data_IF_625560774442
#
_entry.id   IF_625560774442
#
_cell.length_a   1.000
_cell.length_b   1.000
_cell.length_c   1.000
_cell.angle_alpha   90.00
_cell.angle_beta   90.00
_cell.angle_gamma   90.00
#
_symmetry.space_group_name_H-M   'P 1'
#
loop_
_entity.id
_entity.type
_entity.pdbx_description
1 polymer ?
#
# COMPACT_ATOMS: atom_id res chain seq x y z
N UNK A 1 16.79 -13.86 -1.25
CA UNK A 1 16.24 -14.28 -2.56
C UNK A 1 14.61 -14.07 -2.30
N UNK A 2 14.05 -13.68 -2.65
CA UNK A 2 12.52 -12.93 -2.74
C UNK A 2 12.03 -13.71 -3.36
N UNK A 3 11.23 -13.08 -4.71
CA UNK A 3 10.55 -14.11 -5.54
C UNK A 3 9.20 -14.54 -4.66
N UNK A 4 8.44 -14.86 -5.67
CA UNK A 4 6.73 -15.24 -4.70
C UNK A 4 7.15 -16.17 -2.93
N UNK A 5 8.17 -16.78 -3.13
CA UNK A 5 8.10 -17.00 -1.45
C UNK A 5 8.14 -16.58 -0.66
N UNK A 6 9.26 -15.42 -0.79
CA UNK A 6 9.68 -14.72 -0.35
C UNK A 6 8.47 -13.57 0.37
N UNK A 7 8.01 -13.20 -0.83
CA UNK A 7 6.62 -12.58 -0.81
C UNK A 7 5.50 -13.12 0.20
N UNK A 8 5.02 -14.12 0.22
CA UNK A 8 4.33 -15.01 1.02
C UNK A 8 5.11 -15.33 2.68
N UNK A 9 6.10 -15.07 2.75
CA UNK A 9 6.95 -15.17 4.24
C UNK A 9 6.78 -13.97 4.63
N UNK A 10 6.95 -12.60 3.91
CA UNK A 10 6.87 -11.83 4.23
C UNK A 10 5.25 -11.02 4.62
N UNK A 11 4.14 -11.16 4.05
CA UNK A 11 2.60 -11.23 3.94
C UNK A 11 2.07 -11.93 4.83
N UNK A 12 2.36 -13.52 5.27
CA UNK A 12 2.23 -14.71 6.34
C UNK A 12 3.36 -15.11 7.36
N UNK A 13 4.14 -13.89 7.12
CA UNK A 13 5.27 -13.73 8.18
C UNK A 13 4.52 -13.67 9.69
N UNK A 14 5.79 -13.98 10.74
CA UNK A 14 5.09 -13.85 12.47
C UNK A 14 5.25 -12.20 12.30
N UNK A 15 5.86 -11.24 11.72
CA UNK A 15 5.19 -9.63 11.36
C UNK A 15 4.96 -8.72 10.34
N UNK A 16 3.47 -9.32 10.25
CA UNK A 16 3.22 -8.44 9.34
C UNK A 16 3.03 -7.03 9.16
N UNK A 17 3.71 -6.22 8.42
CA UNK A 17 4.22 -4.89 8.52
C UNK A 17 2.49 -3.94 8.44
N UNK A 18 2.63 -2.87 9.64
CA UNK A 18 1.41 -2.20 9.43
C UNK A 18 1.08 -1.34 8.05
N UNK A 19 2.41 -0.71 7.62
CA UNK A 19 2.68 -0.33 6.59
C UNK A 19 3.23 -0.84 5.35
N UNK A 20 3.23 -1.37 4.15
CA UNK A 20 3.74 -1.40 3.34
C UNK A 20 4.14 -0.99 1.93
N UNK A 21 5.50 -0.75 1.67
CA UNK A 21 5.46 -0.26 0.39
C UNK A 21 6.00 -1.38 -0.62
N UNK A 22 4.91 -1.32 -1.89
CA UNK A 22 5.26 -2.21 -3.12
C UNK A 22 5.40 -1.22 -4.09
N UNK A 23 6.67 -1.31 -4.30
CA UNK A 23 7.14 -1.16 -5.97
C UNK A 23 7.36 -2.30 -6.87
N UNK A 24 6.70 -1.73 -7.86
CA UNK A 24 5.87 -2.84 -8.81
C UNK A 24 4.94 -2.33 -10.29
N UNK A 25 4.92 -2.88 -11.45
CA UNK A 25 4.68 -2.82 -12.65
C UNK A 25 3.64 -3.67 -12.71
N UNK A 26 3.06 -3.41 -13.76
CA UNK A 26 1.99 -4.31 -14.84
C UNK A 26 1.06 -3.88 -15.18
N UNK A 27 -0.70 -4.53 -15.14
CA UNK A 27 -1.84 -4.52 -15.58
C UNK A 27 -2.52 -4.52 -14.11
N UNK A 28 -4.35 -3.96 -14.48
CA UNK A 28 -5.41 -4.18 -13.22
C UNK A 28 -4.91 -5.17 -13.14
N UNK A 29 -4.93 -6.78 -13.79
CA UNK A 29 -4.64 -8.06 -13.35
C UNK A 29 -3.16 -8.77 -12.92
N UNK A 30 -2.75 -8.07 -13.26
CA UNK A 30 -0.28 -8.65 -12.99
C UNK A 30 0.13 -7.54 -12.36
N UNK A 31 0.75 -8.43 -11.85
CA UNK A 31 1.72 -6.88 -10.45
C UNK A 31 3.31 -8.01 -10.94
N UNK A 32 4.37 -7.58 -10.65
CA UNK A 32 5.79 -8.04 -10.52
C UNK A 32 6.48 -8.03 -9.71
N UNK A 33 6.96 -9.11 -8.81
CA UNK A 33 7.78 -9.33 -7.86
C UNK A 33 8.65 -9.02 -7.85
N UNK A 34 10.00 -8.84 -7.75
CA UNK A 34 11.61 -9.55 -7.41
C UNK A 34 11.59 -10.25 -8.63
N UNK A 35 12.55 -8.76 -9.60
CA UNK A 35 13.43 -9.73 -10.34
C UNK A 35 12.66 -10.14 -11.73
N UNK A 36 11.48 -9.58 -12.02
CA UNK A 36 10.14 -9.48 -12.83
C UNK A 36 9.03 -10.45 -12.70
N UNK A 37 9.85 -11.11 -11.59
CA UNK A 37 8.76 -12.62 -11.54
C UNK A 37 7.02 -11.73 -11.40
N UNK A 38 6.24 -12.54 -11.88
CA UNK A 38 4.86 -12.10 -12.34
C UNK A 38 4.43 -12.98 -11.08
N UNK A 39 3.12 -12.19 -10.51
CA UNK A 39 2.08 -12.33 -9.28
C UNK A 39 0.67 -11.86 -10.03
N UNK A 40 -0.51 -11.86 -9.50
CA UNK A 40 -1.45 -12.39 -9.68
C UNK A 40 -2.34 -12.08 -8.70
N UNK A 41 -3.72 -11.33 -8.87
CA UNK A 41 -4.82 -10.97 -7.68
C UNK A 41 -4.62 -12.27 -6.88
N UNK A 42 -4.93 -14.16 -7.43
CA UNK A 42 -5.31 -15.04 -6.46
C UNK A 42 -3.46 -15.14 -5.79
N UNK A 43 -2.47 -14.52 -5.77
CA UNK A 43 -1.18 -14.39 -4.82
C UNK A 43 -1.09 -13.51 -3.98
N UNK A 44 -2.17 -13.12 -4.11
CA UNK A 44 -2.47 -12.19 -2.83
C UNK A 44 -2.90 -12.66 -1.69
N UNK A 45 -2.15 -12.78 -0.69
CA UNK A 45 -2.66 -13.87 0.76
C UNK A 45 -3.59 -13.33 1.15
N UNK A 46 -4.42 -13.51 2.15
CA UNK A 46 -4.97 -13.19 3.49
C UNK A 46 -4.16 -12.75 4.22
N UNK A 47 -4.30 -11.35 4.83
CA UNK A 47 -3.51 -10.82 5.93
C UNK A 47 -4.07 -11.13 7.29
N UNK A 48 -2.86 -11.38 7.81
CA UNK A 48 -3.57 -11.78 9.04
C UNK A 48 -3.64 -10.76 10.16
N UNK A 49 -3.39 -9.68 9.83
CA UNK A 49 -3.77 -8.04 10.41
C UNK A 49 -4.09 -7.60 9.11
N UNK A 50 -4.98 -6.11 9.57
CA UNK A 50 -5.12 -5.21 9.06
C UNK A 50 -3.69 -4.44 8.65
N UNK A 51 -3.70 -3.98 7.15
CA UNK A 51 -2.40 -3.29 6.64
C UNK A 51 -2.64 -1.83 5.85
N UNK A 52 -1.83 -1.13 5.78
CA UNK A 52 -1.98 -0.13 4.83
C UNK A 52 -1.12 -0.06 3.26
N UNK A 53 -1.06 0.16 2.63
CA UNK A 53 -0.80 -0.17 1.27
C UNK A 53 -0.06 1.19 0.38
N UNK A 54 0.68 1.32 0.20
CA UNK A 54 1.12 2.11 -0.89
C UNK A 54 1.94 1.31 -1.66
N UNK A 55 1.40 1.21 -3.16
CA UNK A 55 1.58 0.68 -3.66
C UNK A 55 1.98 1.41 -5.77
N UNK A 56 3.30 1.49 -6.13
CA UNK A 56 3.78 2.06 -6.69
C UNK A 56 3.52 1.07 -7.81
N UNK A 57 2.58 1.51 -8.77
CA UNK A 57 1.71 0.47 -10.16
C UNK A 57 0.53 0.73 -10.91
N UNK A 58 0.86 0.97 -11.94
CA UNK A 58 0.21 1.35 -12.49
C UNK A 58 -1.32 0.53 -13.03
N UNK A 59 -2.30 1.38 -13.04
CA UNK A 59 -3.73 0.72 -12.46
C UNK A 59 -4.17 0.07 -11.37
N UNK A 60 -3.31 -0.18 -10.57
CA UNK A 60 -3.75 -0.85 -9.38
C UNK A 60 -5.18 -0.69 -8.92
N UNK A 61 -5.40 0.86 -8.76
CA UNK A 61 -7.02 0.80 -8.41
C UNK A 61 -7.64 1.47 -9.32
N UNK A 62 -7.76 0.58 -10.43
CA UNK A 62 -8.37 1.01 -11.66
C UNK A 62 -9.90 0.76 -11.39
N UNK A 63 -9.48 -0.74 -10.61
CA UNK A 63 -11.43 -1.45 -10.73
C UNK A 63 -11.37 -1.89 -8.98
N UNK A 64 -11.47 -1.12 -8.46
CA UNK A 64 -10.93 -1.17 -6.54
C UNK A 64 -12.34 -2.83 -6.16
N UNK A 65 -13.76 -2.34 -6.62
CA UNK A 65 -13.88 -2.79 -5.89
C UNK A 65 -14.47 -4.32 -6.80
N UNK A 66 -13.91 -4.89 -7.55
CA UNK A 66 -13.45 -6.32 -8.65
C UNK A 66 -12.56 -6.77 -7.43
N UNK A 67 -12.44 -7.99 -7.54
CA UNK A 67 -11.63 -8.71 -6.46
C UNK A 67 -11.02 -9.56 -7.93
N UNK A 68 -10.97 -9.73 -8.93
CA UNK A 68 -10.10 -10.28 -9.56
C UNK A 68 -8.77 -9.22 -10.42
N UNK A 69 -8.93 -8.12 -9.87
CA UNK A 69 -7.77 -7.31 -9.90
C UNK A 69 -7.10 -7.21 -8.74
N UNK A 70 -6.17 -6.41 -8.88
CA UNK A 70 -4.90 -6.71 -7.88
C UNK A 70 -5.37 -5.76 -6.60
N UNK A 71 -5.34 -4.49 -7.33
CA UNK A 71 -6.06 -3.70 -5.76
C UNK A 71 -7.09 -3.75 -4.75
N UNK A 72 -8.44 -4.61 -6.32
CA UNK A 72 -9.84 -5.13 -5.49
C UNK A 72 -9.09 -6.12 -4.51
N UNK A 73 -8.34 -6.96 -4.88
CA UNK A 73 -7.47 -8.44 -4.16
C UNK A 73 -7.63 -7.99 -2.86
N UNK A 74 -6.04 -6.92 -2.76
CA UNK A 74 -5.56 -6.39 -1.59
C UNK A 74 -7.10 -5.80 -0.71
N UNK A 75 -7.67 -4.98 -0.94
CA UNK A 75 -8.82 -4.41 -0.03
C UNK A 75 -9.26 -5.38 0.22
N UNK A 76 -9.74 -6.50 -0.30
CA UNK A 76 -10.89 -8.05 -0.14
C UNK A 76 -9.90 -8.83 0.94
N UNK A 77 -8.29 -8.49 1.38
CA UNK A 77 -7.69 -9.63 2.26
C UNK A 77 -7.35 -8.61 3.16
N UNK A 78 -7.40 -7.48 3.15
CA UNK A 78 -7.11 -6.97 4.33
C UNK A 78 -6.34 -5.11 4.48
N UNK A 79 -6.18 -5.17 2.94
CA UNK A 79 -5.50 -3.94 3.35
C UNK A 79 -7.05 -2.70 3.53
N UNK A 80 -6.63 -1.76 4.64
CA UNK A 80 -7.77 -0.63 4.77
C UNK A 80 -7.23 0.32 4.42
N UNK A 81 -6.00 0.75 4.07
CA UNK A 81 -5.92 2.04 3.79
C UNK A 81 -4.41 1.78 2.43
N UNK A 82 -4.88 2.20 1.20
CA UNK A 82 -4.45 2.41 0.07
C UNK A 82 -4.40 3.30 -1.03
N UNK A 83 -2.88 3.47 -1.08
CA UNK A 83 -2.70 4.60 -1.95
C UNK A 83 -1.98 3.95 -3.40
N UNK A 84 -2.48 4.18 -4.61
CA UNK A 84 -2.35 3.45 -5.82
C UNK A 84 -2.62 4.32 -7.14
N UNK A 85 -3.01 3.70 -8.28
CA UNK A 85 -3.45 4.46 -9.10
C UNK A 85 -4.38 3.67 -10.20
N UNK A 86 -5.44 4.88 -10.36
CA UNK A 86 -6.18 4.27 -11.47
C UNK A 86 -6.18 4.33 -12.85
N UNK A 87 -5.19 4.69 -13.40
CA UNK A 87 -4.65 5.08 -14.78
C UNK A 87 -3.07 4.77 -14.78
N UNK A 88 -2.53 4.93 -16.09
CA UNK A 88 -1.05 5.03 -15.97
C UNK A 88 -0.13 6.25 -15.76
N UNK A 89 0.13 6.47 -14.41
CA UNK A 89 0.63 8.13 -13.91
C UNK A 89 1.86 8.19 -13.97
N UNK A 90 2.84 7.23 -14.84
CA UNK A 90 4.02 8.00 -14.56
C UNK A 90 4.65 7.75 -13.41
N UNK A 91 6.19 7.12 -12.96
CA UNK A 91 6.69 6.53 -11.96
C UNK A 91 6.77 8.31 -11.30
N UNK A 92 7.12 9.12 -11.89
CA UNK A 92 7.38 10.66 -11.10
C UNK A 92 5.98 11.33 -10.72
N UNK A 93 4.88 10.33 -10.56
CA UNK A 93 3.24 10.72 -9.69
C UNK A 93 3.84 10.36 -8.23
N UNK A 94 4.24 9.36 -7.97
CA UNK A 94 3.99 8.70 -7.08
C UNK A 94 5.15 9.00 -5.48
N UNK A 95 4.72 9.45 -4.71
CA UNK A 95 5.37 9.73 -3.39
C UNK A 95 6.84 8.99 -3.62
N UNK A 96 7.97 9.06 -3.60
CA UNK A 96 9.31 8.67 -3.47
C UNK A 96 8.70 8.12 -1.81
N UNK A 97 8.85 6.31 -1.89
CA UNK A 97 9.00 5.48 -0.09
C UNK A 97 9.56 6.41 1.23
N UNK A 98 10.32 6.76 0.69
CA UNK A 98 11.51 7.39 1.96
C UNK A 98 10.71 8.96 2.35
N UNK A 99 10.67 9.39 1.62
CA UNK A 99 9.70 10.92 1.66
C UNK A 99 8.42 10.50 2.25
N UNK A 100 7.42 9.71 1.99
CA UNK A 100 6.29 9.10 3.03
C UNK A 100 6.71 8.57 4.19
N UNK A 101 7.67 7.78 4.10
CA UNK A 101 8.36 7.38 5.58
C UNK A 101 8.42 8.96 6.97
N UNK A 102 9.24 9.55 6.18
CA UNK A 102 9.62 10.65 6.89
C UNK A 102 8.40 11.73 7.54
N UNK A 103 7.43 11.66 6.59
CA UNK A 103 6.05 12.33 6.79
C UNK A 103 4.67 11.50 7.55
N UNK A 104 5.00 10.37 7.81
CA UNK A 104 4.81 9.41 8.55
C UNK A 104 5.08 9.31 9.93
N UNK A 105 6.63 9.18 9.95
CA UNK A 105 7.03 9.97 11.26
C UNK A 105 6.89 11.29 12.05
N UNK A 106 6.42 12.09 10.99
CA UNK A 106 6.34 13.15 11.76
C UNK A 106 4.69 13.40 12.05
N UNK A 107 3.74 12.42 12.09
CA UNK A 107 2.55 12.67 12.31
C UNK A 107 1.56 12.76 11.17
N UNK A 108 2.11 12.82 10.12
CA UNK A 108 1.12 13.09 8.80
C UNK A 108 0.14 11.74 8.83
N UNK A 109 -1.39 11.76 8.66
CA UNK A 109 -2.23 10.70 8.62
C UNK A 109 -1.63 10.35 7.00
N UNK A 110 -1.63 8.99 6.89
CA UNK A 110 -1.58 8.07 6.08
C UNK A 110 -1.81 8.54 4.27
N UNK A 111 -2.81 8.86 4.28
CA UNK A 111 -3.17 9.13 2.62
C UNK A 111 -3.03 10.61 2.20
N UNK A 112 -2.69 11.39 3.50
CA UNK A 112 -2.25 12.91 3.49
C UNK A 112 -0.83 13.03 3.43
N UNK A 113 -0.09 11.99 3.82
CA UNK A 113 1.24 11.50 3.63
C UNK A 113 1.81 11.21 1.99
N UNK A 114 0.53 10.28 1.44
CA UNK A 114 0.92 10.52 0.14
C UNK A 114 0.28 11.09 -0.79
N UNK A 115 -0.07 12.30 -0.82
CA UNK A 115 0.21 13.50 -0.96
C UNK A 115 0.73 14.04 -2.05
N UNK A 116 1.43 13.98 -3.15
CA UNK A 116 2.70 14.32 -3.68
C UNK A 116 2.38 15.08 -5.40
N UNK A 117 2.91 16.52 -5.15
CA UNK A 117 3.47 17.40 -6.52
C UNK A 117 3.93 17.81 -6.71
N UNK A 118 5.17 16.72 -7.22
CA UNK A 118 6.11 17.10 -8.09
C UNK A 118 6.14 17.84 -8.57
N UNK A 119 7.15 19.06 -9.25
CA UNK A 119 7.14 20.44 -9.77
C UNK A 119 7.47 19.65 -11.61
N UNK A 120 5.96 19.92 -11.84
CA UNK A 120 5.45 20.03 -13.27
C UNK A 120 6.46 19.86 -14.75
N UNK A 121 6.89 18.66 -14.17
CA UNK A 121 7.10 17.45 -15.48
C UNK A 121 5.75 17.12 -16.42
N UNK A 122 5.92 17.59 -17.73
CA UNK A 122 4.97 16.99 -18.54
C UNK A 122 4.16 15.56 -18.59
N UNK A 123 5.08 14.37 -17.61
CA UNK A 123 4.77 12.90 -17.61
C UNK A 123 4.32 12.76 -16.38
N UNK A 124 4.36 13.94 -15.30
CA UNK A 124 3.52 13.54 -13.67
C UNK A 124 2.18 13.77 -13.58
N UNK A 125 1.47 11.89 -14.31
CA UNK A 125 -0.27 12.39 -13.65
C UNK A 125 -0.41 11.83 -12.25
N UNK A 126 -0.29 13.04 -11.68
CA UNK A 126 -0.67 12.91 -10.31
C UNK A 126 -2.42 12.83 -10.13
N UNK A 127 -3.15 13.28 -11.13
CA UNK A 127 -4.43 13.36 -11.23
C UNK A 127 -5.25 11.59 -11.17
N UNK A 128 -4.60 11.24 -11.91
CA UNK A 128 -4.24 9.49 -11.78
C UNK A 128 -3.86 8.57 -10.73
N UNK A 129 -4.06 9.27 -9.58
CA UNK A 129 -3.12 8.66 -8.30
C UNK A 129 -4.88 8.76 -7.49
N UNK A 130 -4.83 7.67 -6.53
CA UNK A 130 -6.01 7.84 -5.90
C UNK A 130 -5.62 7.05 -4.67
N UNK A 131 -6.68 7.14 -3.34
CA UNK A 131 -6.57 7.27 -2.05
C UNK A 131 -7.86 6.36 -1.90
N UNK A 132 -7.84 4.80 -0.87
CA UNK A 132 -9.15 4.64 0.09
C UNK A 132 -8.56 4.54 1.48
N UNK A 133 -9.61 4.54 1.88
CA UNK A 133 -9.48 4.52 3.84
C UNK A 133 -9.60 5.67 4.70
N UNK A 134 -9.19 5.60 5.70
CA UNK A 134 -9.27 6.34 6.85
C UNK A 134 -8.73 7.81 6.31
N UNK A 135 -8.80 8.41 6.07
CA UNK A 135 -8.19 9.93 6.10
C UNK A 135 -7.10 10.70 7.03
N UNK A 136 -8.19 9.90 8.48
CA UNK A 136 -7.37 10.46 9.77
C UNK A 136 -6.33 9.38 10.20
N UNK A 137 -5.98 8.30 9.59
CA UNK A 137 -5.31 7.35 9.82
C UNK A 137 -3.62 7.57 9.87
N UNK A 138 -3.20 7.40 11.21
CA UNK A 138 -1.90 7.80 11.92
C UNK A 138 -1.40 6.72 12.07
N UNK A 139 0.37 6.53 11.55
CA UNK A 139 1.26 5.53 12.00
C UNK A 139 1.17 6.39 12.84
N UNK A 140 1.58 5.58 14.39
CA UNK A 140 1.94 5.77 15.48
C UNK A 140 2.67 4.83 15.88
N UNK A 141 4.29 6.18 16.42
CA UNK A 141 5.14 4.97 17.19
C UNK A 141 5.16 4.57 18.46
N UNK A 142 5.33 2.90 18.76
CA UNK A 142 4.83 2.34 20.11
C UNK A 142 4.97 3.02 21.24
N UNK A 143 6.20 4.01 21.16
CA UNK A 143 6.47 4.78 22.53
C UNK A 143 5.45 5.97 22.54
N UNK A 144 4.46 6.31 22.24
CA UNK A 144 3.39 7.33 21.81
C UNK A 144 2.24 6.59 22.16
N UNK A 145 2.33 5.32 22.00
CA UNK A 145 0.89 4.70 22.46
C UNK A 145 0.30 4.62 23.96
N UNK A 146 -0.87 5.50 23.80
CA UNK A 146 -1.25 5.20 25.30
C UNK A 146 -1.35 4.58 26.68
N UNK A 147 -0.83 4.25 27.46
CA UNK A 147 -1.07 3.24 28.39
C UNK A 147 -2.34 2.31 28.39
N UNK A 148 -3.77 2.91 27.53
CA UNK A 148 -4.67 2.29 27.53
C UNK A 148 -4.49 1.37 26.38
N UNK A 149 -3.85 0.99 26.15
CA UNK A 149 -3.39 -0.24 24.75
C UNK A 149 -3.57 -1.56 25.60
N UNK A 150 -3.41 -1.25 26.90
CA UNK A 150 -4.05 -2.42 27.55
C UNK A 150 -5.60 -3.08 28.00
N UNK A 151 -6.17 -2.50 26.62
CA UNK A 151 -7.65 -2.88 26.73
C UNK A 151 -7.95 -4.49 27.27
N UNK A 152 -8.27 -5.01 28.29
CA UNK A 152 -8.66 -6.25 28.89
C UNK A 152 -9.48 -7.20 28.26
N UNK A 153 -8.04 -7.98 27.77
CA UNK A 153 -10.00 -8.80 26.52
C UNK A 153 -11.28 -9.76 27.46
N UNK A 154 -12.24 -9.11 27.59
CA UNK A 154 -13.55 -9.02 27.86
C UNK A 154 -13.44 -10.97 27.33
N UNK A 155 -13.16 -12.19 28.10
CA UNK A 155 -13.65 -13.23 28.38
C UNK A 155 -14.53 -13.21 27.56
#
# INVERSE_FOLDING_TARGET
AAGLAGWFRLVRGAIPPDVLFLNSHGSPTVFHLFEDEQAFPQDVPFLTRPMALHMIHSFSLKRPADGLTVGGRFLRRGVYAYLGSVDEPYLGAFIPPALMVERLAAGVPFLLAGRYWPDGGPMSGVWKLTAIGDPFMQAVPPAMLPPWSTCPRSG
#
